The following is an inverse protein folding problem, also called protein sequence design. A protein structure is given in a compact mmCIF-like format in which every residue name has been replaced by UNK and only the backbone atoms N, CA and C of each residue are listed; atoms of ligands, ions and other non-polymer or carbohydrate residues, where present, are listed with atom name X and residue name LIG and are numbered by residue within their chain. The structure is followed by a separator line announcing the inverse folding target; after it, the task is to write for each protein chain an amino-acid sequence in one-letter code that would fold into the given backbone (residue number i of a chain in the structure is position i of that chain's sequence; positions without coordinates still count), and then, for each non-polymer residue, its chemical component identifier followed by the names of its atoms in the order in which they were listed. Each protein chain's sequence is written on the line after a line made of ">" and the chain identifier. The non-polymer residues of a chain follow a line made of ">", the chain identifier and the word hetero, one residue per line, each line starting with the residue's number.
data_IF_954688293203
#
_entry.id   IF_954688293203
#
_cell.length_a   1.000
_cell.length_b   1.000
_cell.length_c   1.000
_cell.angle_alpha   90.00
_cell.angle_beta   90.00
_cell.angle_gamma   90.00
#
_symmetry.space_group_name_H-M   'P 1'
#
loop_
_entity.id
_entity.type
_entity.pdbx_description
1 polymer ?
#
# COMPACT_ATOMS: atom_id res chain seq x y z
N UNK A 1 -2.18 12.67 64.05
CA UNK A 1 -3.54 12.56 64.55
C UNK A 1 -4.54 11.34 63.70
N UNK A 2 -5.24 10.88 64.37
CA UNK A 2 -6.30 10.00 63.26
C UNK A 2 -6.84 10.68 62.22
N UNK A 3 -7.11 10.29 61.27
CA UNK A 3 -7.83 10.92 59.89
C UNK A 3 -9.52 11.69 60.32
N UNK A 4 -9.96 12.61 59.85
CA UNK A 4 -11.39 13.13 60.13
C UNK A 4 -12.19 12.12 59.36
N UNK A 5 -13.04 11.30 60.27
CA UNK A 5 -13.54 9.96 59.43
C UNK A 5 -14.91 10.33 58.76
N UNK A 6 -15.63 11.60 58.67
CA UNK A 6 -16.06 11.67 57.15
C UNK A 6 -15.28 12.45 56.33
N UNK A 7 -14.13 13.01 55.89
CA UNK A 7 -14.06 12.97 54.29
C UNK A 7 -13.05 11.51 54.40
N UNK A 8 -12.96 10.50 55.52
CA UNK A 8 -12.41 9.35 55.32
C UNK A 8 -13.84 8.58 54.38
N UNK A 9 -15.10 8.58 54.81
CA UNK A 9 -16.02 8.23 54.18
C UNK A 9 -16.30 8.75 52.75
N UNK A 10 -16.72 10.20 52.93
CA UNK A 10 -15.97 10.65 51.84
C UNK A 10 -15.22 10.26 50.37
N UNK A 11 -14.25 10.08 50.57
CA UNK A 11 -12.72 9.67 50.01
C UNK A 11 -13.36 8.27 49.90
N UNK A 12 -13.80 7.49 50.23
CA UNK A 12 -14.16 5.84 49.94
C UNK A 12 -15.06 5.63 49.31
N UNK A 13 -16.31 6.89 49.51
CA UNK A 13 -17.72 6.91 48.54
C UNK A 13 -17.08 7.30 47.12
N UNK A 14 -16.10 7.67 47.14
CA UNK A 14 -15.91 8.32 45.72
C UNK A 14 -14.89 7.31 45.14
N UNK A 15 -13.99 6.69 45.69
CA UNK A 15 -13.51 5.59 45.15
C UNK A 15 -14.00 4.87 44.60
N UNK A 16 -15.45 4.37 45.46
CA UNK A 16 -16.17 3.01 45.52
C UNK A 16 -16.94 3.72 43.71
N UNK A 17 -17.65 4.57 43.76
CA UNK A 17 -18.26 5.40 42.20
C UNK A 17 -17.33 5.47 41.11
N UNK A 18 -16.15 5.11 41.32
CA UNK A 18 -14.96 5.14 40.47
C UNK A 18 -15.40 3.85 39.37
N UNK A 19 -16.03 3.29 40.10
CA UNK A 19 -16.15 1.66 39.57
C UNK A 19 -15.31 0.23 39.24
N UNK A 20 -14.02 0.93 39.89
CA UNK A 20 -12.64 0.22 39.36
C UNK A 20 -12.25 -1.14 40.54
N UNK A 21 -13.07 -1.57 41.42
CA UNK A 21 -13.34 -2.51 41.87
C UNK A 21 -14.57 -3.26 41.61
N UNK A 22 -14.27 -4.44 42.05
CA UNK A 22 -15.62 -5.58 41.71
C UNK A 22 -16.34 -5.24 43.07
N UNK A 23 -16.00 -5.19 44.04
CA UNK A 23 -16.33 -5.13 45.95
C UNK A 23 -16.15 -3.87 46.22
N UNK A 24 -17.22 -3.35 46.88
CA UNK A 24 -17.29 -2.23 47.65
C UNK A 24 -16.00 -1.94 48.75
N UNK A 25 -15.05 -1.33 49.01
CA UNK A 25 -14.57 -0.60 49.82
C UNK A 25 -15.24 -0.49 51.02
N UNK A 26 -15.16 -0.32 52.55
CA UNK A 26 -15.24 -0.26 53.53
C UNK A 26 -14.09 0.51 54.69
N UNK A 27 -12.96 0.85 54.23
CA UNK A 27 -11.98 0.53 55.16
C UNK A 27 -10.47 1.66 53.70
N UNK A 28 -9.90 2.60 54.85
CA UNK A 28 -9.18 3.11 53.40
C UNK A 28 -7.63 2.44 53.63
N UNK A 29 -7.63 1.05 54.14
CA UNK A 29 -6.91 0.94 54.67
C UNK A 29 -6.67 -0.69 53.76
N UNK A 30 -7.84 -0.78 52.73
CA UNK A 30 -8.06 -1.92 51.68
C UNK A 30 -7.33 -0.79 50.58
N UNK A 31 -6.60 -0.22 51.07
CA UNK A 31 -5.80 0.57 49.37
C UNK A 31 -4.31 0.66 49.49
N UNK A 32 -4.25 -0.13 50.77
CA UNK A 32 -2.73 0.11 50.90
C UNK A 32 -1.93 -0.54 49.85
N UNK A 33 -2.82 -1.52 49.19
CA UNK A 33 -1.87 -2.16 48.05
C UNK A 33 -1.42 -1.86 46.57
N UNK A 34 -2.23 -0.31 46.52
CA UNK A 34 -1.89 0.70 45.53
C UNK A 34 -2.64 0.09 44.30
N UNK A 35 -3.25 -1.24 43.98
CA UNK A 35 -3.53 -1.94 42.75
C UNK A 35 -5.28 -0.92 42.23
N UNK A 36 -6.00 -0.30 43.58
CA UNK A 36 -7.19 0.64 42.99
C UNK A 36 -6.41 1.97 42.82
N UNK A 37 -6.04 2.47 43.36
CA UNK A 37 -5.04 3.62 43.01
C UNK A 37 -4.62 4.04 41.39
N UNK A 38 -3.37 2.52 41.29
CA UNK A 38 -3.03 2.28 39.70
C UNK A 38 -3.99 2.42 38.89
N UNK A 39 -5.52 1.66 39.16
CA UNK A 39 -6.46 1.48 37.94
C UNK A 39 -7.26 2.88 37.87
N UNK A 40 -7.41 3.32 38.85
CA UNK A 40 -7.82 5.29 38.79
C UNK A 40 -6.85 5.79 38.08
N UNK A 41 -5.61 6.02 37.89
CA UNK A 41 -4.77 6.69 37.11
C UNK A 41 -4.49 6.17 35.77
N UNK A 42 -5.13 4.56 35.46
CA UNK A 42 -5.43 4.31 34.15
C UNK A 42 -6.49 5.11 33.52
N UNK A 43 -7.49 4.62 34.43
CA UNK A 43 -9.05 5.08 33.89
C UNK A 43 -8.89 6.69 33.61
N UNK A 44 -8.28 7.70 34.07
CA UNK A 44 -8.16 9.05 33.99
C UNK A 44 -7.31 9.34 32.75
N UNK A 45 -6.04 8.46 32.40
CA UNK A 45 -5.55 8.73 31.17
C UNK A 45 -5.99 8.16 29.75
N UNK A 46 -6.84 6.78 30.09
CA UNK A 46 -6.99 5.22 29.08
C UNK A 46 -5.60 4.62 28.33
N UNK A 47 -4.23 4.82 29.78
CA UNK A 47 -2.62 4.16 29.70
C UNK A 47 -3.06 2.74 30.38
N UNK A 48 -2.38 1.68 29.08
CA UNK A 48 -2.32 0.24 29.71
C UNK A 48 -0.51 0.27 30.82
N UNK A 49 -0.19 1.73 30.95
CA UNK A 49 1.33 1.56 31.09
C UNK A 49 0.97 0.95 32.86
N UNK A 50 -0.08 1.06 33.60
CA UNK A 50 -0.07 0.83 34.66
C UNK A 50 -0.36 -0.37 34.99
N UNK A 51 -1.29 -1.52 33.91
CA UNK A 51 -1.55 -3.07 34.03
C UNK A 51 -0.12 -3.78 34.47
N UNK A 52 1.30 -3.59 33.40
CA UNK A 52 2.59 -4.03 33.58
C UNK A 52 2.94 -4.04 35.15
N UNK A 53 2.34 -2.70 35.79
CA UNK A 53 3.04 -2.53 37.28
C UNK A 53 1.77 -2.64 38.04
N UNK A 54 0.89 -3.64 38.14
CA UNK A 54 -0.35 -4.32 38.59
C UNK A 54 0.67 -5.47 39.73
N UNK A 55 1.46 -6.39 38.44
CA UNK A 55 1.93 -7.87 38.41
C UNK A 55 3.20 -7.12 39.24
N UNK A 56 3.79 -5.98 39.97
CA UNK A 56 5.01 -5.80 40.71
C UNK A 56 5.05 -5.55 42.08
N UNK A 57 5.74 -6.03 42.67
CA UNK A 57 6.21 -5.78 44.39
C UNK A 57 5.18 -4.11 44.73
N UNK A 58 5.11 -4.34 46.01
CA UNK A 58 4.20 -3.17 46.63
C UNK A 58 5.20 -1.61 46.41
N UNK A 59 6.79 -1.74 46.89
CA UNK A 59 7.38 -0.79 46.66
C UNK A 59 7.47 -0.04 45.31
N UNK A 60 7.52 -0.87 44.12
CA UNK A 60 7.41 -0.64 42.42
C UNK A 60 6.09 -0.17 42.54
N UNK A 61 5.09 -0.11 42.91
CA UNK A 61 3.31 0.03 42.47
C UNK A 61 3.38 1.66 43.18
N UNK A 62 3.98 1.72 44.50
CA UNK A 62 4.27 2.91 45.38
C UNK A 62 5.13 3.75 44.64
N UNK A 63 5.78 3.73 43.79
CA UNK A 63 6.82 4.43 43.11
C UNK A 63 6.12 4.93 42.04
N UNK A 64 5.09 4.10 41.41
CA UNK A 64 4.53 4.39 40.33
C UNK A 64 3.74 5.69 40.79
N UNK A 65 2.77 5.27 41.81
CA UNK A 65 1.97 6.48 41.95
C UNK A 65 2.42 7.84 42.41
N UNK A 66 3.97 7.81 43.35
CA UNK A 66 4.32 8.51 43.80
C UNK A 66 4.90 9.66 42.34
N UNK A 67 5.47 9.49 41.49
CA UNK A 67 6.20 9.07 40.05
C UNK A 67 5.05 10.15 39.40
N UNK A 68 4.01 9.08 38.64
CA UNK A 68 2.80 10.16 38.38
C UNK A 68 2.51 11.33 38.86
N UNK A 69 1.90 11.32 40.35
CA UNK A 69 1.48 12.69 41.14
C UNK A 69 2.36 13.66 40.89
N UNK A 70 3.73 13.25 40.88
CA UNK A 70 5.26 14.25 41.05
C UNK A 70 4.95 14.80 39.12
N UNK A 71 4.62 13.66 38.59
CA UNK A 71 4.85 14.10 36.84
C UNK A 71 3.47 15.45 36.71
N UNK A 72 2.48 15.53 37.71
CA UNK A 72 1.74 16.03 37.27
C UNK A 72 1.02 17.43 38.40
N UNK A 73 2.09 17.41 39.61
CA UNK A 73 1.96 18.57 40.21
C UNK A 73 2.69 19.58 39.53
N UNK A 74 2.10 20.67 39.61
CA UNK A 74 2.68 21.74 38.58
C UNK A 74 3.66 22.81 39.71
N UNK A 75 4.41 22.67 40.69
CA UNK A 75 5.11 23.20 41.51
C UNK A 75 6.25 21.73 41.47
N UNK A 76 7.66 22.01 40.34
CA UNK A 76 9.16 20.94 41.43
C UNK A 76 9.52 20.95 42.22
N UNK A 77 9.88 22.12 42.07
CA UNK A 77 10.30 22.61 43.99
C UNK A 77 9.18 22.00 45.07
N UNK A 78 8.11 21.66 44.94
CA UNK A 78 7.04 21.10 45.88
C UNK A 78 6.70 19.83 46.07
N UNK A 79 7.71 19.11 45.20
CA UNK A 79 7.67 17.88 44.92
C UNK A 79 8.37 16.86 45.49
N UNK A 80 9.33 17.21 46.73
CA UNK A 80 9.66 16.66 47.69
C UNK A 80 8.62 16.19 48.85
N UNK A 81 7.88 14.70 48.73
CA UNK A 81 7.26 14.37 49.92
C UNK A 81 6.32 14.72 50.05
N UNK A 82 5.20 15.33 48.79
CA UNK A 82 3.35 15.54 49.16
C UNK A 82 2.90 14.25 49.69
N UNK A 83 3.40 12.89 48.92
CA UNK A 83 3.38 11.54 49.63
C UNK A 83 4.54 10.79 50.41
N UNK A 84 4.79 10.57 51.12
CA UNK A 84 5.84 9.96 51.66
C UNK A 84 5.73 8.34 51.20
N UNK A 85 6.93 7.79 50.60
CA UNK A 85 6.39 6.24 49.92
C UNK A 85 7.16 5.50 51.24
N UNK A 86 7.40 5.52 52.07
CA UNK A 86 7.61 5.06 53.39
C UNK A 86 5.83 4.85 54.35
N UNK A 87 5.57 6.26 54.50
CA UNK A 87 4.62 6.22 55.00
C UNK A 87 3.34 5.20 54.29
N UNK A 88 3.31 5.38 52.44
CA UNK A 88 2.67 4.57 51.98
C UNK A 88 2.75 2.93 52.47
N UNK A 89 4.18 2.23 52.91
CA UNK A 89 4.57 1.24 52.93
C UNK A 89 3.88 0.39 54.37
N UNK A 90 4.05 1.41 55.74
CA UNK A 90 3.64 1.55 56.32
C UNK A 90 2.06 1.75 56.58
N UNK A 91 1.61 1.63 55.70
CA UNK A 91 -0.21 1.82 55.54
C UNK A 91 -0.45 3.18 56.17
N UNK A 92 -0.37 4.06 56.38
CA UNK A 92 -1.04 5.20 56.98
C UNK A 92 -1.94 5.93 56.55
N UNK A 93 -3.04 5.84 56.69
CA UNK A 93 -4.39 6.05 56.97
C UNK A 93 -4.55 7.66 55.53
N UNK A 94 -3.49 8.36 56.54
CA UNK A 94 -3.87 10.02 56.41
C UNK A 94 -2.52 10.11 54.59
N UNK A 95 -1.73 8.72 54.26
CA UNK A 95 -1.28 8.85 53.37
C UNK A 95 -1.93 8.50 51.91
N UNK A 96 -2.58 7.47 52.78
CA UNK A 96 -3.86 6.79 51.27
C UNK A 96 -4.66 7.60 50.79
N UNK A 97 -4.92 8.69 52.42
CA UNK A 97 -5.90 10.23 51.96
C UNK A 97 -5.42 10.49 51.03
N UNK A 98 -4.23 11.97 51.46
CA UNK A 98 -3.68 12.31 50.38
C UNK A 98 -3.75 11.70 49.55
N UNK A 99 -3.30 10.71 48.51
CA UNK A 99 -3.23 9.88 47.50
C UNK A 99 -4.47 10.08 46.75
N UNK A 100 -5.90 9.82 47.76
CA UNK A 100 -6.86 9.35 47.60
C UNK A 100 -7.65 11.45 46.85
N UNK A 101 -7.35 12.17 47.74
CA UNK A 101 -7.33 13.43 47.21
C UNK A 101 -7.14 13.64 46.07
N UNK A 102 -5.49 13.92 45.73
CA UNK A 102 -4.84 13.75 44.57
C UNK A 102 -5.09 13.57 43.50
N UNK A 103 -5.90 12.15 43.39
CA UNK A 103 -6.34 11.65 42.73
C UNK A 103 -7.87 12.06 42.10
N UNK A 104 -8.45 12.17 43.40
CA UNK A 104 -10.05 12.83 43.15
C UNK A 104 -9.36 14.17 42.33
N UNK A 105 -8.51 15.44 42.96
CA UNK A 105 -8.41 16.45 42.04
C UNK A 105 -8.09 16.40 40.15
N UNK A 106 -7.12 15.33 40.37
CA UNK A 106 -6.71 15.05 38.98
C UNK A 106 -7.87 14.32 38.07
N UNK A 107 -8.70 13.51 38.31
CA UNK A 107 -10.34 13.11 38.12
C UNK A 107 -10.69 14.41 37.39
N UNK A 108 -11.44 14.92 38.63
CA UNK A 108 -12.15 16.02 37.96
C UNK A 108 -11.87 17.42 37.24
N UNK A 109 -10.18 17.45 37.40
CA UNK A 109 -10.04 17.91 36.31
C UNK A 109 -9.39 17.70 34.37
N UNK A 110 -9.81 16.32 34.81
CA UNK A 110 -9.57 15.23 33.39
C UNK A 110 -11.17 16.21 31.89
N UNK A 111 -10.52 16.17 31.17
CA UNK A 111 -11.97 16.36 30.04
C UNK A 111 -12.61 14.96 29.94
N UNK A 112 -11.89 13.44 30.48
CA UNK A 112 -12.80 12.39 29.89
C UNK A 112 -13.82 11.69 30.90
N UNK A 113 -15.29 12.87 30.68
CA UNK A 113 -16.27 12.61 31.50
C UNK A 113 -16.46 12.78 33.15
N UNK A 114 -16.94 14.03 33.35
CA UNK A 114 -17.09 14.41 34.95
C UNK A 114 -18.22 13.41 34.77
N UNK A 115 -17.78 12.60 36.68
CA UNK A 115 -18.79 11.34 37.39
C UNK A 115 -20.00 12.34 37.66
N UNK A 116 -20.95 11.85 37.47
CA UNK A 116 -22.22 11.87 38.00
C UNK A 116 -22.56 11.98 39.33
N UNK A 117 -21.80 13.93 39.88
CA UNK A 117 -21.98 13.88 41.42
C UNK A 117 -23.22 13.40 42.23
N UNK A 118 -24.45 13.57 41.52
CA UNK A 118 -25.51 13.54 41.36
C UNK A 118 -25.84 12.06 42.52
N UNK A 119 -25.17 10.98 42.08
CA UNK A 119 -24.91 9.68 42.63
C UNK A 119 -24.84 9.70 44.23
N UNK A 120 -24.09 10.83 44.19
CA UNK A 120 -23.62 10.77 45.90
C UNK A 120 -24.66 11.32 46.62
N UNK A 121 -25.07 11.12 47.89
CA UNK A 121 -25.48 11.73 49.24
C UNK A 121 -24.98 13.05 49.42
N UNK A 122 -25.90 14.22 49.82
CA UNK A 122 -25.82 15.29 50.28
C UNK A 122 -24.57 15.50 51.13
N UNK A 123 -24.39 14.72 52.03
CA UNK A 123 -23.04 14.90 52.81
C UNK A 123 -21.57 14.84 52.11
N UNK A 124 -21.77 13.85 51.53
CA UNK A 124 -20.53 13.27 51.00
C UNK A 124 -19.89 14.46 49.60
N UNK A 125 -21.19 14.93 49.10
CA UNK A 125 -21.29 16.26 48.02
C UNK A 125 -20.90 17.24 48.79
N UNK A 126 -20.96 17.96 50.31
CA UNK A 126 -20.13 18.53 50.85
C UNK A 126 -18.96 18.42 51.20
N UNK A 127 -18.44 16.85 51.77
CA UNK A 127 -17.06 17.21 52.09
C UNK A 127 -16.43 17.18 51.00
N UNK A 128 -16.56 16.31 50.18
CA UNK A 128 -16.10 16.25 48.48
C UNK A 128 -16.06 17.54 48.08
N UNK A 129 -16.44 18.50 48.25
CA UNK A 129 -16.81 20.06 47.47
C UNK A 129 -15.62 20.50 48.23
N UNK A 130 -15.60 20.37 49.77
CA UNK A 130 -15.07 21.05 50.71
C UNK A 130 -13.37 20.56 50.54
N UNK A 131 -13.19 19.16 50.08
CA UNK A 131 -11.74 18.61 49.71
C UNK A 131 -11.33 19.55 48.77
N UNK A 132 -12.06 19.78 46.92
CA UNK A 132 -11.63 19.81 46.19
C UNK A 132 -11.14 21.47 46.17
N UNK A 133 -12.30 22.08 46.76
CA UNK A 133 -12.21 23.61 47.04
C UNK A 133 -10.38 23.94 48.18
N UNK A 134 -10.58 23.07 48.93
CA UNK A 134 -9.19 23.17 49.52
C UNK A 134 -8.00 23.02 48.72
N UNK A 135 -8.04 21.87 48.14
CA UNK A 135 -6.43 21.66 46.82
C UNK A 135 -6.68 22.96 45.75
N UNK A 136 -7.82 23.12 45.73
CA UNK A 136 -7.93 24.31 44.31
C UNK A 136 -6.85 25.85 45.16
N UNK A 137 -7.67 26.23 46.47
CA UNK A 137 -7.14 27.37 47.01
C UNK A 137 -5.80 26.98 47.78
N UNK A 138 -5.11 25.99 47.99
CA UNK A 138 -3.71 25.66 48.88
C UNK A 138 -2.70 25.07 47.70
N UNK A 139 -3.07 25.53 46.04
CA UNK A 139 -2.75 24.48 45.34
C UNK A 139 -0.86 24.29 44.81
N UNK A 140 -0.22 25.54 45.47
CA UNK A 140 1.12 26.14 45.58
C UNK A 140 1.79 25.94 46.93
N UNK A 141 1.12 25.43 47.89
CA UNK A 141 1.18 25.26 49.53
C UNK A 141 0.89 23.78 49.86
N UNK A 142 0.13 22.56 49.43
CA UNK A 142 -0.33 22.10 49.63
C UNK A 142 0.29 20.68 50.60
N UNK A 143 1.34 20.61 50.79
CA UNK A 143 1.65 19.25 51.56
C UNK A 143 1.24 19.68 53.31
N UNK A 144 1.66 20.48 53.92
CA UNK A 144 1.29 21.04 55.39
C UNK A 144 -0.23 21.52 55.73
N UNK A 145 -0.44 21.95 54.53
CA UNK A 145 -1.97 22.35 54.45
C UNK A 145 -2.83 21.06 54.43
N UNK A 146 -2.32 20.36 53.74
CA UNK A 146 -3.47 19.22 53.02
C UNK A 146 -3.44 18.37 54.41
N UNK A 147 -2.45 18.02 55.62
CA UNK A 147 -2.13 16.99 56.02
C UNK A 147 -2.68 17.69 57.53
N UNK A 148 -2.65 19.35 58.04
CA UNK A 148 -3.42 19.67 58.83
C UNK A 148 -5.08 19.78 58.79
N UNK A 149 -5.63 20.21 57.29
CA UNK A 149 -6.87 20.03 56.51
C UNK A 149 -7.15 18.40 57.09
N UNK A 150 -6.95 17.69 56.40
CA UNK A 150 -7.70 16.00 56.64
C UNK A 150 -7.48 15.58 58.20
N UNK A 151 -6.61 15.95 59.18
CA UNK A 151 -7.11 15.96 60.62
C UNK A 151 -7.52 16.92 61.09
N UNK A 152 -7.92 18.29 60.73
CA UNK A 152 -8.60 18.85 61.97
C UNK A 152 -10.09 19.21 60.87
N UNK A 153 -10.96 19.27 62.05
CA UNK A 153 -12.51 19.94 61.57
C UNK A 153 -12.17 21.49 61.37
N UNK A 154 -12.58 21.64 60.02
CA UNK A 154 -12.85 23.17 60.04
C UNK A 154 -13.60 24.11 61.31
N UNK A 155 -13.50 25.08 61.17
CA UNK A 155 -14.04 25.86 61.99
C UNK A 155 -15.23 26.44 60.63
N UNK A 156 -16.67 25.89 60.95
CA UNK A 156 -17.86 26.83 60.08
C UNK A 156 -17.23 28.12 60.41
N UNK A 157 -17.41 28.70 59.17
CA UNK A 157 -17.16 30.76 59.42
C UNK A 157 -19.18 31.12 59.59
N UNK A 158 -18.92 31.22 60.94
CA UNK A 158 -20.64 31.62 61.83
C UNK A 158 -20.01 33.14 61.68
N UNK A 159 -21.11 33.92 61.13
CA UNK A 159 -21.39 35.32 61.05
C UNK A 159 -21.56 35.81 62.50
N UNK A 160 -21.25 37.26 62.51
CA UNK A 160 -21.31 38.24 63.07
C UNK A 160 -21.48 38.36 64.92
N UNK A 161 -20.45 38.79 65.52
CA UNK A 161 -20.35 39.53 67.03
C UNK A 161 -19.50 40.59 66.72
N UNK A 162 -19.54 41.54 67.70
CA UNK A 162 -19.24 42.95 67.33
C UNK A 162 -18.73 43.95 68.74
N UNK A 163 -18.06 44.98 68.13
CA UNK A 163 -17.42 45.99 69.48
C UNK A 163 -16.26 45.42 69.46
N UNK A 164 -15.22 46.17 70.24
CA UNK A 164 -15.09 47.67 70.20
C UNK A 164 -13.80 48.40 70.88
N UNK A 165 -12.93 49.66 70.13
CA UNK A 165 -13.30 50.99 70.38
C UNK A 165 -11.85 51.88 70.27
N UNK A 166 -12.18 52.96 69.81
CA UNK A 166 -11.44 54.26 69.67
C UNK A 166 -10.17 54.43 68.75
N UNK A 167 -10.13 55.78 68.20
CA UNK A 167 -10.00 57.25 68.71
C UNK A 167 -8.74 57.99 68.22
N UNK A 168 -8.05 58.84 67.55
CA UNK A 168 -8.88 59.83 67.42
C UNK A 168 -8.16 59.74 65.80
N UNK A 169 -8.61 61.14 64.67
CA UNK A 169 -9.09 62.17 64.71
C UNK A 169 -9.39 62.45 63.60
N UNK A 170 -10.55 64.02 63.63
CA UNK A 170 -11.06 64.11 62.79
C UNK A 170 -11.60 65.86 62.69
N UNK A 171 -12.26 66.49 61.73
CA UNK A 171 -13.47 66.35 61.25
C UNK A 171 -12.88 67.55 59.82
N UNK A 172 -14.05 67.61 58.78
CA UNK A 172 -15.12 67.35 58.65
C UNK A 172 -15.06 66.78 57.02
N UNK A 173 -16.26 66.66 56.34
CA UNK A 173 -17.57 67.35 55.80
C UNK A 173 -18.52 66.17 54.86
N UNK A 174 -19.78 66.10 55.16
CA UNK A 174 -20.96 66.34 54.35
C UNK A 174 -20.74 64.72 53.61
N UNK A 175 -21.10 63.82 53.93
CA UNK A 175 -22.13 62.56 53.38
C UNK A 175 -23.64 63.47 53.49
N UNK A 176 -24.59 63.23 52.25
CA UNK A 176 -25.08 61.67 52.01
C UNK A 176 -24.53 61.86 49.92
N UNK A 177 -24.49 61.03 49.79
CA UNK A 177 -25.39 60.28 48.62
C UNK A 177 -24.60 58.69 48.03
N UNK A 178 -25.38 57.45 48.73
CA UNK A 178 -25.04 56.04 48.00
C UNK A 178 -25.19 55.59 46.47
N UNK A 179 -23.56 55.86 45.85
CA UNK A 179 -23.52 55.23 44.71
C UNK A 179 -23.40 53.78 44.71
N UNK A 180 -24.27 52.94 45.04
CA UNK A 180 -24.88 51.94 44.82
C UNK A 180 -24.84 51.47 43.26
N UNK A 181 -22.85 50.66 43.11
CA UNK A 181 -23.22 50.13 41.98
C UNK A 181 -23.34 48.83 42.12
N UNK A 182 -25.16 48.83 42.07
CA UNK A 182 -25.68 47.70 41.23
C UNK A 182 -24.57 47.35 39.63
N UNK A 183 -23.67 45.89 39.81
CA UNK A 183 -23.35 45.55 39.21
C UNK A 183 -24.79 44.73 38.28
N UNK A 184 -24.71 45.25 36.32
CA UNK A 184 -25.92 44.39 35.86
C UNK A 184 -25.48 43.21 35.52
N UNK A 185 -26.14 42.07 36.10
CA UNK A 185 -26.44 40.90 36.46
C UNK A 185 -25.83 40.42 34.91
N UNK A 186 -24.72 40.07 34.39
CA UNK A 186 -24.05 39.62 33.18
C UNK A 186 -24.81 38.37 32.33
N UNK A 187 -26.15 38.68 32.12
CA UNK A 187 -26.35 37.76 31.08
C UNK A 187 -25.77 36.74 30.36
N UNK A 188 -25.67 35.39 30.94
CA UNK A 188 -24.70 33.93 30.17
C UNK A 188 -25.26 34.09 29.03
N UNK A 189 -24.26 34.96 27.67
CA UNK A 189 -24.15 34.99 26.44
C UNK A 189 -23.54 33.83 26.09
N UNK A 190 -24.28 32.69 24.75
CA UNK A 190 -24.09 31.83 24.55
C UNK A 190 -23.15 30.56 25.09
N UNK A 191 -23.99 29.59 25.60
CA UNK A 191 -23.83 28.23 24.81
C UNK A 191 -24.95 27.38 25.33
N UNK A 192 -25.28 26.67 23.99
CA UNK A 192 -26.79 26.47 24.00
C UNK A 192 -27.28 24.90 24.33
N UNK A 193 -27.45 24.43 25.64
CA UNK A 193 -28.88 23.85 25.58
C UNK A 193 -29.37 23.74 26.79
N UNK A 194 -30.73 23.04 27.44
CA UNK A 194 -31.52 23.22 28.59
C UNK A 194 -32.03 24.61 28.81
N UNK A 195 -32.28 25.61 28.18
CA UNK A 195 -33.64 26.99 28.52
C UNK A 195 -34.65 26.34 28.69
N UNK A 196 -35.14 25.48 29.73
CA UNK A 196 -36.18 25.56 30.39
C UNK A 196 -36.70 25.13 31.62
N UNK A 197 -36.12 26.19 32.81
CA UNK A 197 -36.99 26.00 34.09
C UNK A 197 -36.69 27.25 35.00
N UNK A 198 -37.66 28.11 34.67
CA UNK A 198 -37.55 29.52 35.85
C UNK A 198 -38.13 29.14 37.31
N UNK A 199 -38.67 27.75 37.77
CA UNK A 199 -39.21 27.31 38.90
C UNK A 199 -38.42 26.53 39.19
N UNK A 200 -37.84 26.77 40.89
CA UNK A 200 -37.50 25.10 41.40
C UNK A 200 -36.44 24.21 40.79
N UNK A 201 -35.66 24.83 40.04
CA UNK A 201 -34.54 23.67 40.12
C UNK A 201 -34.10 22.79 41.57
N UNK A 202 -33.45 21.69 41.35
CA UNK A 202 -33.25 20.77 42.45
C UNK A 202 -31.88 21.64 42.99
N UNK A 203 -32.08 21.75 44.31
CA UNK A 203 -30.47 22.38 44.72
C UNK A 203 -29.59 22.15 44.37
N UNK A 204 -28.81 23.17 44.49
CA UNK A 204 -27.26 23.30 43.42
C UNK A 204 -26.41 22.15 44.62
N UNK A 205 -25.40 21.03 43.63
CA UNK A 205 -24.77 20.15 43.96
C UNK A 205 -24.00 20.69 44.34
N UNK A 206 -23.22 20.79 45.76
CA UNK A 206 -22.15 22.04 45.98
C UNK A 206 -21.16 21.09 45.15
N UNK A 207 -21.08 19.87 44.91
CA UNK A 207 -19.40 19.81 43.77
C UNK A 207 -19.82 20.25 42.51
N UNK A 208 -20.97 20.38 42.01
CA UNK A 208 -21.50 21.28 40.95
C UNK A 208 -21.04 22.70 40.93
N UNK A 209 -21.33 23.33 42.13
CA UNK A 209 -20.89 24.58 42.32
C UNK A 209 -19.57 25.02 42.60
N UNK A 210 -18.52 24.31 43.16
CA UNK A 210 -17.01 23.80 42.98
C UNK A 210 -16.48 23.91 41.62
N UNK A 211 -17.30 22.87 41.03
CA UNK A 211 -16.96 22.90 39.36
C UNK A 211 -17.04 23.96 38.44
N UNK A 212 -18.80 24.81 38.79
CA UNK A 212 -18.56 26.08 37.79
C UNK A 212 -18.33 26.89 38.24
N UNK A 213 -17.54 27.17 39.53
CA UNK A 213 -16.70 28.24 39.88
C UNK A 213 -15.66 28.50 38.57
N UNK A 214 -15.18 29.57 38.19
CA UNK A 214 -14.16 30.38 36.87
C UNK A 214 -12.63 29.84 37.29
N UNK A 215 -12.52 30.05 38.76
CA UNK A 215 -10.99 29.24 39.60
C UNK A 215 -11.13 27.71 38.25
N UNK A 216 -11.91 26.66 38.67
CA UNK A 216 -12.02 25.80 38.41
C UNK A 216 -11.87 25.19 36.70
N UNK A 217 -12.75 26.25 36.25
CA UNK A 217 -12.85 25.79 35.01
C UNK A 217 -11.90 26.59 34.14
N UNK A 218 -11.27 27.77 34.27
CA UNK A 218 -9.97 28.34 33.79
C UNK A 218 -8.64 27.32 34.10
N UNK A 219 -9.06 27.00 35.04
CA UNK A 219 -7.35 26.06 35.46
C UNK A 219 -7.46 24.42 34.64
N UNK A 220 -9.20 23.97 34.34
CA UNK A 220 -9.04 22.83 33.59
C UNK A 220 -9.10 22.84 32.06
N UNK A 221 -9.46 24.33 31.80
CA UNK A 221 -9.01 24.93 30.40
C UNK A 221 -7.74 24.95 30.17
N UNK A 222 -7.00 25.66 31.14
CA UNK A 222 -5.32 25.26 31.11
C UNK A 222 -4.89 23.65 31.00
N UNK A 223 -4.89 23.32 31.45
CA UNK A 223 -4.58 21.67 31.73
C UNK A 223 -4.81 21.18 29.98
N UNK A 224 -5.74 21.28 29.19
CA UNK A 224 -6.58 20.74 28.33
C UNK A 224 -5.20 21.58 27.28
N UNK A 225 -5.62 22.72 27.34
CA UNK A 225 -4.89 23.86 26.65
C UNK A 225 -3.15 23.39 26.55
N UNK A 226 -2.20 22.85 27.51
CA UNK A 226 -1.08 22.33 27.77
C UNK A 226 -1.66 21.11 26.84
N UNK A 227 -2.35 20.17 27.22
CA UNK A 227 -1.64 18.41 26.69
C UNK A 227 -1.94 18.76 24.85
N UNK A 228 -3.22 20.00 24.28
CA UNK A 228 -3.72 20.05 23.37
C UNK A 228 -2.25 20.74 22.11
N UNK A 229 -1.34 21.43 22.70
CA UNK A 229 0.22 21.57 22.80
C UNK A 229 1.18 20.51 22.44
N UNK A 230 1.02 20.29 23.54
CA UNK A 230 2.36 18.23 23.27
C UNK A 230 1.81 17.51 22.72
N UNK A 231 0.47 17.77 22.11
CA UNK A 231 -0.10 16.23 21.14
C UNK A 231 0.23 17.43 19.55
N UNK A 232 0.46 18.50 19.72
CA UNK A 232 0.43 19.17 18.46
C UNK A 232 1.48 19.29 17.82
N UNK A 233 2.70 19.14 19.22
CA UNK A 233 4.19 19.57 18.92
C UNK A 233 4.72 18.08 18.82
N UNK A 234 3.97 16.82 18.75
CA UNK A 234 4.01 15.50 18.59
C UNK A 234 3.99 15.28 16.82
N UNK A 235 2.59 15.75 16.83
CA UNK A 235 2.06 15.80 15.34
C UNK A 235 3.01 16.64 14.12
N UNK A 236 3.81 17.35 14.75
CA UNK A 236 4.18 18.64 13.92
C UNK A 236 5.93 17.98 13.98
N UNK A 237 6.11 17.15 14.71
CA UNK A 237 7.87 16.10 14.00
C UNK A 237 7.21 14.86 13.55
N UNK A 238 6.39 14.30 13.52
CA UNK A 238 6.15 13.32 12.98
C UNK A 238 5.33 13.82 11.40
N UNK A 239 5.09 14.98 11.12
CA UNK A 239 4.88 15.73 9.83
C UNK A 239 5.93 16.05 9.05
N UNK A 240 7.22 16.61 10.24
CA UNK A 240 8.66 16.18 9.32
C UNK A 240 9.00 15.73 9.24
N UNK A 241 9.12 14.48 9.98
CA UNK A 241 9.78 12.86 9.68
C UNK A 241 9.05 12.33 8.34
N UNK A 242 7.50 12.41 7.98
CA UNK A 242 6.94 11.81 6.82
C UNK A 242 7.04 12.54 5.99
N UNK A 243 7.44 13.46 6.12
CA UNK A 243 8.03 15.14 4.49
C UNK A 243 9.50 14.52 4.10
N UNK A 244 10.36 13.82 4.87
CA UNK A 244 11.81 13.75 4.85
C UNK A 244 11.40 12.29 4.48
N UNK A 245 10.79 11.15 4.53
CA UNK A 245 10.24 10.17 3.96
C UNK A 245 10.01 10.33 2.51
N UNK A 246 9.10 11.21 2.59
CA UNK A 246 8.56 11.18 0.93
C UNK A 246 9.49 11.53 -0.14
N UNK A 247 10.37 12.51 0.17
CA UNK A 247 11.70 13.23 -0.38
C UNK A 247 12.31 12.49 -1.12
N UNK A 248 12.73 10.98 0.31
CA UNK A 248 13.86 10.24 0.02
C UNK A 248 12.85 9.32 -1.25
N UNK A 249 11.92 9.31 -0.61
CA UNK A 249 11.15 8.40 -1.82
C UNK A 249 11.05 8.89 -3.39
N UNK A 250 10.66 10.29 -3.33
CA UNK A 250 11.02 11.11 -4.62
C UNK A 250 12.04 11.22 -5.22
N UNK A 251 13.05 11.42 -4.85
CA UNK A 251 14.51 10.76 -4.88
C UNK A 251 14.89 9.32 -5.63
N UNK A 252 14.32 8.61 -4.89
CA UNK A 252 14.43 6.89 -5.61
C UNK A 252 13.74 6.81 -6.81
N UNK A 253 12.61 7.11 -6.73
CA UNK A 253 11.55 7.29 -7.88
C UNK A 253 12.53 8.04 -9.56
N UNK A 254 12.71 9.18 -8.65
CA UNK A 254 13.58 9.88 -10.07
C UNK A 254 15.22 9.01 -10.39
N UNK A 255 15.82 8.70 -9.87
CA UNK A 255 16.46 7.80 -10.00
C UNK A 255 16.26 6.50 -10.55
N UNK A 256 15.03 6.29 -10.15
CA UNK A 256 14.66 4.76 -11.09
C UNK A 256 14.12 5.25 -12.42
N UNK A 257 13.42 6.47 -12.96
CA UNK A 257 13.16 6.71 -13.99
C UNK A 257 14.20 6.87 -15.21
N UNK A 258 14.91 7.73 -14.59
CA UNK A 258 16.50 8.14 -14.71
C UNK A 258 17.57 6.89 -15.75
N UNK A 259 17.32 5.88 -14.67
CA UNK A 259 17.75 4.74 -15.50
C UNK A 259 16.48 3.82 -16.63
N UNK A 260 15.60 4.05 -16.12
CA UNK A 260 14.71 3.52 -17.14
C UNK A 260 15.02 4.40 -18.53
N UNK A 261 14.90 5.33 -18.19
CA UNK A 261 14.91 6.49 -19.61
C UNK A 261 16.32 6.21 -20.41
N UNK A 262 17.37 5.75 -19.53
CA UNK A 262 18.79 5.34 -20.04
C UNK A 262 18.59 3.52 -20.72
N UNK A 263 17.99 3.32 -19.98
CA UNK A 263 17.57 1.95 -20.81
C UNK A 263 17.05 1.69 -22.20
N UNK A 264 15.67 2.48 -22.26
CA UNK A 264 14.78 2.88 -23.73
C UNK A 264 15.96 3.24 -24.36
N UNK A 265 16.78 4.09 -24.35
CA UNK A 265 17.86 4.86 -24.93
C UNK A 265 18.57 3.70 -25.80
N UNK A 266 19.02 3.05 -24.56
CA UNK A 266 20.04 2.02 -25.32
C UNK A 266 19.42 0.84 -26.12
N UNK A 267 18.37 0.57 -25.91
CA UNK A 267 17.31 -0.50 -26.53
C UNK A 267 16.81 0.50 -28.10
N UNK A 268 17.03 1.69 -27.76
CA UNK A 268 16.32 2.59 -28.80
C UNK A 268 17.90 1.92 -30.34
N UNK A 269 18.96 2.41 -29.18
CA UNK A 269 20.03 2.04 -30.14
C UNK A 269 20.32 0.96 -30.81
N UNK A 270 19.81 -0.01 -30.02
CA UNK A 270 19.58 -1.42 -30.36
C UNK A 270 18.94 -1.90 -30.68
N UNK A 271 18.23 -1.50 -31.11
CA UNK A 271 16.64 -1.74 -32.40
C UNK A 271 16.81 -1.12 -33.49
N UNK A 272 17.78 0.32 -33.54
CA UNK A 272 18.34 0.81 -34.78
C UNK A 272 19.86 0.25 -35.61
N UNK A 273 20.36 -0.39 -34.63
CA UNK A 273 21.25 -0.86 -34.92
C UNK A 273 20.97 -2.75 -35.54
N UNK A 274 19.53 -2.67 -35.69
CA UNK A 274 18.35 -3.76 -35.71
C UNK A 274 17.91 -3.40 -36.79
N UNK A 275 18.62 -2.42 -38.33
CA UNK A 275 17.97 -1.89 -39.06
C UNK A 275 18.87 -2.66 -40.35
N UNK A 276 20.07 -3.32 -40.19
CA UNK A 276 20.91 -4.20 -40.91
C UNK A 276 19.95 -5.34 -41.54
N UNK A 277 18.79 -5.84 -40.14
CA UNK A 277 18.70 -7.00 -41.05
C UNK A 277 16.98 -6.81 -42.47
N UNK A 278 17.52 -5.20 -42.67
CA UNK A 278 16.42 -5.20 -44.37
C UNK A 278 17.71 -5.55 -45.24
N UNK A 279 18.74 -5.08 -45.21
CA UNK A 279 19.67 -5.52 -46.15
C UNK A 279 19.92 -6.95 -46.62
N UNK A 280 19.42 -8.07 -44.92
CA UNK A 280 19.84 -9.45 -45.40
C UNK A 280 18.16 -10.19 -45.43
N UNK A 281 17.31 -9.18 -45.57
CA UNK A 281 15.82 -9.48 -46.01
C UNK A 281 16.07 -9.60 -46.99
N UNK A 282 16.57 -8.20 -48.03
CA UNK A 282 16.47 -8.26 -49.32
C UNK A 282 17.25 -9.27 -50.15
N UNK A 283 18.43 -9.58 -49.17
CA UNK A 283 19.40 -10.85 -49.56
C UNK A 283 18.97 -12.39 -49.25
N UNK A 284 18.29 -12.58 -48.80
CA UNK A 284 17.24 -13.11 -48.44
C UNK A 284 15.90 -13.92 -49.59
N UNK A 285 15.64 -12.76 -50.07
CA UNK A 285 14.35 -12.74 -51.37
C UNK A 285 15.12 -12.73 -52.80
N UNK A 286 16.41 -12.12 -52.58
CA UNK A 286 17.12 -12.52 -53.48
C UNK A 286 17.82 -13.86 -53.66
N UNK A 287 17.91 -14.51 -52.72
CA UNK A 287 18.62 -16.00 -52.62
C UNK A 287 17.27 -16.74 -53.12
N UNK A 288 16.18 -16.66 -52.32
CA UNK A 288 14.87 -17.69 -53.07
C UNK A 288 14.07 -17.02 -54.40
N UNK A 289 14.39 -15.96 -55.02
CA UNK A 289 14.89 -15.84 -56.55
C UNK A 289 15.30 -16.79 -57.02
N UNK A 290 16.54 -16.51 -56.13
CA UNK A 290 17.68 -17.45 -57.29
C UNK A 290 17.47 -18.83 -57.35
N UNK A 291 16.82 -19.31 -56.34
CA UNK A 291 16.35 -20.74 -56.17
C UNK A 291 15.52 -21.31 -56.85
N UNK A 292 14.37 -20.43 -57.03
CA UNK A 292 13.41 -20.63 -57.71
C UNK A 292 13.67 -20.90 -59.24
N UNK A 293 14.38 -19.85 -59.93
CA UNK A 293 15.21 -19.87 -60.95
C UNK A 293 16.17 -20.94 -61.48
N UNK A 294 17.21 -21.48 -60.01
CA UNK A 294 17.47 -22.71 -60.82
C UNK A 294 16.87 -23.64 -60.71
N UNK A 295 15.71 -24.34 -60.29
CA UNK A 295 14.52 -25.17 -60.14
C UNK A 295 14.19 -24.97 -61.27
N UNK A 296 13.90 -23.79 -61.85
CA UNK A 296 12.68 -24.11 -63.30
C UNK A 296 14.01 -24.03 -64.51
N UNK A 297 15.16 -23.81 -64.08
CA UNK A 297 16.42 -23.92 -65.44
C UNK A 297 16.67 -25.80 -65.50
N UNK A 298 16.86 -26.41 -64.05
CA UNK A 298 16.90 -27.45 -63.91
C UNK A 298 15.72 -28.60 -64.60
N UNK A 299 14.80 -27.97 -64.11
CA UNK A 299 13.51 -28.70 -64.92
C UNK A 299 13.23 -28.26 -66.65
N UNK A 300 13.90 -27.61 -67.35
CA UNK A 300 14.25 -26.86 -68.21
C UNK A 300 15.12 -28.08 -69.19
N UNK A 301 16.20 -28.33 -68.14
CA UNK A 301 17.13 -29.40 -68.70
C UNK A 301 16.64 -30.73 -69.03
N UNK A 302 15.99 -30.91 -67.57
CA UNK A 302 15.71 -32.60 -67.52
C UNK A 302 14.35 -32.78 -69.10
N UNK A 303 13.56 -31.66 -69.07
CA UNK A 303 12.09 -31.93 -70.55
C UNK A 303 13.19 -31.62 -71.73
N UNK A 304 14.36 -30.79 -71.79
CA UNK A 304 14.87 -30.97 -73.05
C UNK A 304 16.30 -32.36 -73.15
N UNK A 305 16.24 -33.14 -71.99
CA UNK A 305 16.86 -34.74 -72.02
C UNK A 305 15.51 -35.28 -72.23
N UNK A 306 14.44 -35.18 -72.27
CA UNK A 306 13.80 -36.09 -72.57
C UNK A 306 13.25 -36.12 -74.08
N UNK A 307 13.36 -34.51 -74.63
CA UNK A 307 13.03 -34.06 -75.73
C UNK A 307 14.39 -34.92 -76.83
N UNK A 308 15.09 -34.40 -76.48
CA UNK A 308 16.41 -35.36 -77.09
C UNK A 308 16.81 -36.94 -77.42
N UNK A 309 15.54 -37.32 -75.97
CA UNK A 309 15.88 -39.29 -75.62
C UNK A 309 14.65 -39.49 -76.66
N UNK A 310 13.73 -38.63 -76.95
CA UNK A 310 12.91 -39.05 -78.17
C UNK A 310 13.20 -38.48 -79.70
N UNK A 311 14.34 -37.30 -80.08
CA UNK A 311 14.92 -37.12 -81.45
C UNK A 311 15.56 -38.36 -81.28
N UNK A 312 16.34 -38.83 -80.34
CA UNK A 312 17.37 -40.25 -80.72
C UNK A 312 16.79 -41.21 -81.12
N UNK A 313 16.13 -41.31 -80.13
CA UNK A 313 15.18 -42.74 -81.17
C UNK A 313 14.39 -42.35 -82.61
N UNK A 314 13.55 -41.34 -82.69
CA UNK A 314 13.60 -40.94 -84.37
C UNK A 314 14.50 -40.73 -85.30
N UNK A 315 15.78 -40.67 -84.63
CA UNK A 315 17.30 -40.85 -85.58
C UNK A 315 17.29 -42.16 -85.64
N UNK A 316 17.43 -43.06 -85.10
CA UNK A 316 17.39 -44.91 -85.24
C UNK A 316 16.73 -45.53 -85.49
N UNK A 317 15.31 -45.29 -85.86
CA UNK A 317 14.24 -45.76 -86.63
C UNK A 317 14.22 -44.54 -88.36
N UNK A 318 14.65 -43.77 -88.25
CA UNK A 318 14.92 -42.93 -89.70
C UNK A 318 16.40 -44.02 -90.14
N UNK A 319 16.87 -44.26 -89.18
CA UNK A 319 18.03 -45.22 -89.88
C UNK A 319 17.81 -46.45 -90.16
N UNK A 320 17.13 -47.19 -89.49
CA UNK A 320 16.97 -48.62 -90.14
C UNK A 320 15.54 -48.27 -91.09
N UNK A 321 14.63 -47.15 -90.77
CA UNK A 321 13.91 -47.44 -92.07
C UNK A 321 14.90 -47.10 -93.71
N UNK A 322 15.97 -46.09 -93.54
CA UNK A 322 17.04 -45.88 -95.07
C UNK A 322 17.77 -47.04 -94.55
N UNK A 323 17.91 -47.40 -93.79
CA UNK A 323 18.63 -49.44 -94.29
C UNK A 323 18.09 -50.70 -95.03
N UNK A 324 16.45 -50.26 -94.54
CA UNK A 324 15.56 -51.11 -95.19
C UNK A 324 15.31 -50.34 -96.57
N UNK A 325 15.23 -49.51 -97.10
CA UNK A 325 15.51 -48.92 -98.30
C UNK A 325 16.66 -48.86 -99.40
N UNK A 326 17.73 -49.05 -98.63
CA UNK A 326 19.65 -49.22 -99.03
C UNK A 326 19.33 -50.65 -99.60
N UNK A 327 18.61 -51.74 -98.59
CA UNK A 327 18.36 -53.14 -98.99
C UNK A 327 17.34 -52.98 -100.17
N UNK A 328 16.56 -52.88 -100.41
CA UNK A 328 16.02 -52.40 -101.43
C UNK A 328 15.90 -52.27 -102.95
N UNK A 329 16.68 -50.74 -102.30
CA UNK A 329 17.84 -50.16 -103.80
C UNK A 329 18.65 -51.38 -104.25
N UNK A 330 19.43 -52.33 -103.55
CA UNK A 330 20.25 -53.20 -103.54
C UNK A 330 20.09 -54.25 -104.19
N UNK A 331 18.73 -54.54 -104.14
CA UNK A 331 18.08 -55.98 -104.63
C UNK A 331 17.54 -55.76 -106.20
N UNK A 332 16.78 -54.43 -106.13
CA UNK A 332 16.02 -53.85 -107.31
C UNK A 332 17.72 -53.58 -108.55
N UNK A 333 18.78 -53.12 -108.09
CA UNK A 333 19.89 -52.94 -108.70
C UNK A 333 20.13 -54.61 -109.21
N UNK A 334 20.22 -55.57 -108.29
CA UNK A 334 20.53 -56.77 -108.89
C UNK A 334 19.46 -57.42 -109.62
N UNK A 335 18.18 -56.94 -109.38
CA UNK A 335 17.65 -57.70 -110.47
C UNK A 335 17.63 -57.12 -111.56
N UNK A 336 17.85 -55.68 -111.81
CA UNK A 336 18.26 -54.52 -113.26
C UNK A 336 19.58 -55.60 -113.96
N UNK A 337 20.70 -55.58 -113.04
CA UNK A 337 21.69 -56.93 -113.61
C UNK A 337 21.39 -57.72 -114.35
N UNK A 338 20.70 -58.76 -113.80
CA UNK A 338 20.15 -60.27 -114.28
C UNK A 338 19.33 -60.04 -115.57
N UNK A 339 18.47 -58.90 -115.43
CA UNK A 339 17.63 -58.82 -116.74
C UNK A 339 18.02 -58.01 -117.93
N UNK A 340 19.61 -57.94 -117.25
CA UNK A 340 20.65 -56.96 -118.59
C UNK A 340 21.09 -58.15 -119.23
N UNK A 341 21.62 -58.95 -118.40
CA UNK A 341 22.24 -60.68 -118.22
C UNK A 341 21.62 -61.22 -119.59
N UNK A 342 20.18 -61.45 -119.24
CA UNK A 342 19.09 -62.38 -119.74
C UNK A 342 18.56 -61.33 -121.23
N UNK A 343 18.83 -60.05 -121.29
CA UNK A 343 18.85 -59.25 -122.38
C UNK A 343 19.97 -59.59 -123.03
N UNK A 344 21.07 -59.77 -122.88
CA UNK A 344 22.32 -59.88 -123.75
C UNK A 344 22.46 -61.02 -123.63
N UNK A 345 22.21 -62.08 -123.42
CA UNK A 345 21.76 -63.38 -124.14
C UNK A 345 20.97 -63.69 -124.85
N UNK A 346 19.96 -63.30 -125.00
CA UNK A 346 18.82 -63.21 -125.99
C UNK A 346 19.09 -62.36 -126.72
N UNK A 347 19.85 -61.28 -127.35
CA UNK A 347 20.44 -60.49 -128.22
C UNK A 347 21.93 -61.55 -129.04
N UNK A 348 22.57 -62.08 -127.90
CA UNK A 348 23.43 -63.22 -128.76
C UNK A 348 22.71 -64.23 -129.26
N UNK A 349 21.79 -64.90 -128.80
CA UNK A 349 20.65 -65.87 -128.91
C UNK A 349 20.08 -65.16 -130.74
N UNK A 350 19.47 -64.20 -130.54
CA UNK A 350 19.46 -63.44 -132.01
C UNK A 350 19.74 -63.37 -133.14
N UNK A 351 21.00 -62.67 -132.86
CA UNK A 351 22.17 -62.69 -133.71
C UNK A 351 22.79 -63.77 -134.17
N UNK A 352 22.92 -64.89 -133.36
CA UNK A 352 23.35 -66.11 -133.91
C UNK A 352 22.27 -66.72 -134.88
N UNK A 353 20.93 -66.63 -133.98
CA UNK A 353 19.69 -67.30 -135.48
C UNK A 353 20.00 -66.50 -136.50
N UNK A 354 19.80 -65.15 -136.59
CA UNK A 354 19.69 -64.19 -137.80
C UNK A 354 21.74 -64.85 -138.71
N UNK A 355 22.39 -64.82 -138.33
CA UNK A 355 23.65 -64.82 -138.54
C UNK A 355 23.47 -67.00 -139.51
N UNK A 356 23.00 -68.00 -138.82
CA UNK A 356 22.40 -68.85 -139.33
C UNK A 356 21.18 -69.32 -140.60
N UNK A 357 20.60 -68.03 -140.24
CA UNK A 357 19.71 -67.68 -141.25
C UNK A 357 20.05 -67.53 -142.50
N UNK A 358 20.94 -65.93 -142.59
CA UNK A 358 21.92 -65.64 -143.55
C UNK A 358 22.63 -66.60 -144.17
N UNK A 359 23.19 -67.79 -143.57
CA UNK A 359 24.14 -68.69 -143.84
C UNK A 359 23.44 -69.76 -144.61
N UNK A 360 22.07 -70.24 -144.02
CA UNK A 360 20.60 -70.98 -144.82
C UNK A 360 20.86 -70.25 -146.26
N UNK A 361 20.29 -68.88 -146.65
CA UNK A 361 20.14 -68.10 -147.49
C UNK A 361 21.01 -68.33 -148.50
N UNK A 362 22.80 -67.66 -147.93
CA UNK A 362 23.34 -68.18 -148.92
C UNK A 362 23.70 -69.58 -149.41
N UNK A 363 23.70 -70.80 -148.36
CA UNK A 363 23.61 -71.72 -149.13
C UNK A 363 22.53 -71.90 -149.68
N UNK A 364 21.25 -71.68 -149.81
CA UNK A 364 20.15 -71.56 -150.84
C UNK A 364 20.14 -71.14 -152.06
N UNK A 365 21.31 -69.91 -152.04
CA UNK A 365 21.61 -69.50 -153.23
C UNK A 365 22.22 -69.70 -153.97
N UNK A 366 23.69 -70.51 -153.14
CA UNK A 366 24.70 -70.72 -154.07
C UNK A 366 23.75 -72.19 -154.76
N UNK A 367 23.11 -72.68 -154.03
CA UNK A 367 22.42 -74.46 -154.63
C UNK A 367 21.56 -73.61 -155.79
N UNK A 368 20.63 -72.81 -155.22
CA UNK A 368 19.85 -71.92 -156.76
C UNK A 368 20.75 -71.54 -157.69
N UNK A 369 22.16 -71.27 -157.22
CA UNK A 369 23.34 -70.73 -158.84
C UNK A 369 23.61 -72.13 -159.20
N UNK A 370 23.81 -72.66 -158.45
CA UNK A 370 24.66 -74.37 -158.96
C UNK A 370 23.49 -75.27 -160.13
N UNK A 371 22.03 -75.28 -159.38
CA UNK A 371 21.37 -75.75 -160.37
C UNK A 371 20.63 -74.31 -161.73
N UNK A 372 21.08 -73.21 -161.93
CA UNK A 372 21.27 -72.63 -162.66
C UNK A 372 22.03 -72.83 -163.81
N UNK A 373 23.34 -73.10 -163.45
CA UNK A 373 24.59 -73.70 -163.80
C UNK A 373 24.75 -74.89 -164.10
N UNK A 374 24.01 -75.96 -163.83
CA UNK A 374 23.80 -77.24 -164.75
C UNK A 374 22.86 -77.52 -165.69
N UNK A 375 22.58 -76.41 -166.64
CA UNK A 375 21.75 -76.53 -167.82
C UNK A 375 22.65 -75.55 -169.27
#
# INVERSE_FOLDING_TARGET
>A
MPLHGARAAALLAWVNSTKVCTDPLDDLSQLQDCGVFIRIINKIHRSEEGESVLEQPLSERISFICGFLQKHCKHKSAAENLVSAQKLLEGEELALAKVAVLLLYHTSMSCKSPGDWNEFDYKTQVELASILRFVLDNEESLNENLETFLQRKAPLSSSSASSSSSEEHSPLLSLPHKREVRFLELQKIASSSGANNMLAGPPSSPMGDVMQTPQFQLRRLKKQLAVERENRDELEVELAENRKLITEKEAQITMMQQRIDRLALLSEKQAADQLEPKEMEELREKNESLMVRLHEALKQCQDLKTEKGQMDRKINQLSEENGDLSFKLREIASHLVQLQEALNELSEEHNAALAQSQEKQGQLENELRAALQEK
#
